data_IF_609327484281
#
_entry.id   IF_609327484281
#
_cell.length_a   1.000
_cell.length_b   1.000
_cell.length_c   1.000
_cell.angle_alpha   90.00
_cell.angle_beta   90.00
_cell.angle_gamma   90.00
#
_symmetry.space_group_name_H-M   'P 1'
#
loop_
_entity.id
_entity.type
_entity.pdbx_description
1 polymer ?
#
# COMPACT_ATOMS: atom_id res chain seq x y z
N UNK A 1 29.59 32.27 -28.03
CA UNK A 1 28.45 31.03 -27.87
C UNK A 1 27.45 31.54 -27.98
N UNK A 2 26.59 31.53 -29.07
CA UNK A 2 25.24 31.97 -29.14
C UNK A 2 24.20 30.94 -28.49
N UNK A 3 23.72 31.06 -27.42
CA UNK A 3 22.82 30.17 -26.87
C UNK A 3 21.34 30.40 -27.64
N UNK A 4 20.94 29.33 -28.33
CA UNK A 4 19.99 29.30 -29.05
C UNK A 4 18.44 30.35 -28.30
N UNK A 5 17.90 31.15 -28.78
CA UNK A 5 16.88 31.88 -28.36
C UNK A 5 15.73 31.16 -27.64
N UNK A 6 15.51 30.10 -28.08
CA UNK A 6 14.16 29.30 -27.79
C UNK A 6 14.84 28.13 -26.48
N UNK A 7 16.11 28.24 -26.51
CA UNK A 7 16.62 27.25 -25.33
C UNK A 7 16.77 28.41 -23.88
N UNK A 8 17.15 29.70 -24.28
CA UNK A 8 16.57 30.72 -23.21
C UNK A 8 15.84 31.09 -22.80
N UNK A 9 14.41 30.56 -23.89
CA UNK A 9 13.19 31.00 -23.42
C UNK A 9 12.73 30.11 -22.69
N UNK A 10 13.13 28.88 -22.65
CA UNK A 10 12.74 27.72 -21.89
C UNK A 10 12.92 27.53 -20.58
N UNK A 11 14.36 28.08 -20.63
CA UNK A 11 15.22 28.32 -18.91
C UNK A 11 14.70 29.47 -18.48
N UNK A 12 14.52 30.48 -18.71
CA UNK A 12 13.79 31.96 -18.94
C UNK A 12 12.43 32.31 -19.20
N UNK A 13 11.16 31.89 -18.90
CA UNK A 13 10.14 32.16 -19.66
C UNK A 13 9.86 33.86 -19.39
N UNK A 14 8.90 34.10 -20.05
CA UNK A 14 8.78 35.61 -20.13
C UNK A 14 7.40 35.23 -18.90
N UNK A 15 7.37 36.51 -17.87
CA UNK A 15 6.37 36.22 -16.64
C UNK A 15 5.34 36.68 -16.89
N UNK A 16 4.55 36.63 -17.83
CA UNK A 16 3.30 37.10 -18.77
C UNK A 16 2.16 36.11 -17.56
N UNK A 17 1.02 37.09 -17.79
CA UNK A 17 -0.01 36.78 -16.83
C UNK A 17 -0.96 35.30 -17.16
N UNK A 18 -0.73 34.86 -18.27
CA UNK A 18 -1.31 33.26 -19.31
C UNK A 18 0.00 32.46 -18.66
N UNK A 19 1.53 32.28 -18.34
CA UNK A 19 2.32 32.02 -17.74
C UNK A 19 1.99 31.60 -16.71
N UNK A 20 2.07 32.51 -15.76
CA UNK A 20 1.19 32.43 -14.22
C UNK A 20 0.27 31.46 -14.10
N UNK A 21 -0.93 31.75 -14.85
CA UNK A 21 -1.95 31.34 -14.45
C UNK A 21 -1.81 29.19 -15.02
N UNK A 22 -1.03 29.07 -15.77
CA UNK A 22 -0.97 27.80 -16.16
C UNK A 22 0.04 27.09 -15.43
N UNK A 23 1.12 28.00 -14.57
CA UNK A 23 1.86 27.73 -13.81
C UNK A 23 0.69 27.13 -12.25
N UNK A 24 0.04 27.94 -12.11
CA UNK A 24 -1.01 28.15 -10.84
C UNK A 24 -1.54 26.47 -11.20
N UNK A 25 -2.24 26.70 -12.82
CA UNK A 25 -3.08 25.30 -12.56
C UNK A 25 -2.44 24.25 -12.75
N UNK A 26 -1.12 23.57 -13.02
CA UNK A 26 -0.06 22.58 -13.18
C UNK A 26 0.46 22.47 -11.48
N UNK A 27 0.30 23.72 -10.95
CA UNK A 27 0.82 23.59 -9.61
C UNK A 27 -0.63 23.15 -8.48
N UNK A 28 -1.77 23.40 -8.38
CA UNK A 28 -2.91 23.30 -7.95
C UNK A 28 -3.44 21.66 -8.49
N UNK A 29 -2.64 21.35 -9.95
CA UNK A 29 -3.48 19.89 -10.26
C UNK A 29 -2.51 19.20 -9.44
N UNK A 30 -1.01 19.42 -9.22
CA UNK A 30 -0.22 18.34 -8.81
C UNK A 30 -0.34 18.32 -7.30
N UNK A 31 -0.70 19.40 -6.60
CA UNK A 31 -1.09 19.32 -5.28
C UNK A 31 -2.49 18.60 -4.71
N UNK A 32 -3.34 18.31 -5.92
CA UNK A 32 -4.49 17.81 -5.57
C UNK A 32 -4.46 15.83 -6.20
N UNK A 33 -3.66 15.96 -7.26
CA UNK A 33 -3.73 14.93 -7.69
C UNK A 33 -2.46 13.83 -6.48
N UNK A 34 -1.28 14.29 -5.75
CA UNK A 34 -0.47 14.30 -5.20
C UNK A 34 -0.80 14.27 -3.63
N UNK A 35 -1.60 15.21 -3.54
CA UNK A 35 -2.52 14.91 -1.56
C UNK A 35 -3.49 14.21 -1.89
N UNK A 36 -4.21 13.70 -2.76
CA UNK A 36 -5.73 12.96 -2.31
C UNK A 36 -5.64 11.94 -3.35
N UNK A 37 -5.24 11.55 -4.48
CA UNK A 37 -5.48 10.48 -5.62
C UNK A 37 -4.14 9.48 -5.30
N UNK A 38 -2.82 10.45 -5.38
CA UNK A 38 -1.67 9.19 -5.90
C UNK A 38 -0.57 10.26 -4.52
N UNK A 39 -0.70 9.23 -3.19
CA UNK A 39 0.25 10.01 -2.16
C UNK A 39 1.27 8.80 -2.12
N UNK A 40 2.87 9.38 -2.23
CA UNK A 40 3.83 9.21 -1.90
C UNK A 40 4.04 8.61 -0.39
N UNK A 41 4.29 7.09 -0.54
CA UNK A 41 4.79 6.33 0.74
C UNK A 41 6.13 6.28 0.93
N UNK A 42 6.74 6.61 2.26
CA UNK A 42 8.14 5.74 2.71
C UNK A 42 8.04 4.71 2.77
N UNK A 43 8.06 4.03 2.90
CA UNK A 43 8.34 2.19 3.48
C UNK A 43 9.18 2.11 4.54
N UNK A 44 8.54 1.67 5.90
CA UNK A 44 9.07 1.52 7.10
C UNK A 44 9.27 0.14 7.14
N UNK A 45 10.06 -0.81 8.10
CA UNK A 45 9.93 -2.02 8.44
C UNK A 45 10.16 -2.70 7.40
N UNK A 46 10.49 -3.91 7.99
CA UNK A 46 10.82 -6.07 7.11
C UNK A 46 9.74 -6.68 6.71
N UNK A 47 8.76 -5.97 7.21
CA UNK A 47 7.58 -7.13 7.23
C UNK A 47 6.67 -7.17 5.72
N UNK A 48 7.39 -6.48 4.86
CA UNK A 48 6.44 -7.17 3.70
C UNK A 48 7.81 -7.28 2.34
N UNK A 49 8.77 -7.23 2.74
CA UNK A 49 10.10 -8.14 2.50
C UNK A 49 9.81 -9.52 2.24
N UNK A 50 10.15 -9.96 0.50
CA UNK A 50 11.51 -9.49 -0.53
C UNK A 50 10.62 -7.92 -1.37
N UNK A 51 9.18 -8.31 -1.33
CA UNK A 51 7.78 -7.45 -2.14
C UNK A 51 7.90 -5.68 -2.11
N UNK A 52 8.80 -5.66 -0.84
CA UNK A 52 9.01 -3.98 -0.50
C UNK A 52 10.10 -3.88 0.30
N UNK A 53 11.25 -3.38 -0.15
CA UNK A 53 11.90 -3.52 0.84
C UNK A 53 11.89 -2.40 1.42
N UNK A 54 12.64 -2.06 3.04
CA UNK A 54 12.60 -0.88 3.50
C UNK A 54 13.53 0.13 3.43
N UNK A 55 13.19 1.42 3.79
CA UNK A 55 13.47 2.59 3.30
C UNK A 55 13.26 2.80 1.79
N UNK A 56 12.78 2.41 1.13
CA UNK A 56 12.48 2.32 -0.74
C UNK A 56 11.02 3.50 -0.57
N UNK A 57 10.77 4.43 -1.75
CA UNK A 57 9.64 4.93 -1.88
C UNK A 57 9.10 4.35 -2.87
N UNK A 58 7.50 4.44 -2.57
CA UNK A 58 6.33 3.69 -3.46
C UNK A 58 5.06 5.28 -3.54
N UNK A 59 4.16 4.58 -4.18
CA UNK A 59 2.86 5.61 -4.30
C UNK A 59 1.93 4.66 -4.11
N UNK A 60 0.94 5.46 -3.22
CA UNK A 60 -0.08 4.48 -2.89
C UNK A 60 -1.14 5.27 -3.54
N UNK A 61 -2.23 4.19 -4.38
CA UNK A 61 -3.17 4.79 -5.19
C UNK A 61 -4.86 4.61 -4.53
N UNK A 62 -5.07 5.66 -4.17
CA UNK A 62 -5.89 5.91 -3.33
C UNK A 62 -7.69 5.93 -4.26
N UNK A 63 -7.31 5.82 -5.42
CA UNK A 63 -8.87 5.77 -6.00
C UNK A 63 -9.25 4.44 -6.23
N UNK A 64 -8.29 3.28 -5.73
CA UNK A 64 -8.63 1.79 -6.12
C UNK A 64 -9.40 1.41 -5.81
N UNK A 65 -10.00 1.51 -4.36
CA UNK A 65 -11.14 1.09 -3.94
C UNK A 65 -12.31 1.81 -3.64
N UNK A 66 -12.69 3.08 -4.75
CA UNK A 66 -13.96 4.01 -5.20
C UNK A 66 -14.81 3.02 -5.99
N UNK A 67 -14.21 2.11 -6.52
CA UNK A 67 -15.38 1.47 -7.59
C UNK A 67 -14.98 -0.44 -7.19
N UNK A 68 -14.17 -0.39 -6.37
CA UNK A 68 -14.02 -1.93 -5.93
C UNK A 68 -13.38 -1.95 -4.56
N UNK A 69 -13.69 -3.77 -4.40
CA UNK A 69 -13.27 -4.07 -2.38
C UNK A 69 -11.83 -5.33 -2.82
N UNK A 70 -11.05 -5.03 -1.84
CA UNK A 70 -10.04 -5.70 -1.48
C UNK A 70 -10.14 -7.22 -1.81
N UNK A 71 -9.15 -7.41 -2.51
CA UNK A 71 -8.69 -8.82 -3.29
C UNK A 71 -7.79 -10.03 -2.23
N UNK A 72 -8.17 -11.07 -2.19
CA UNK A 72 -7.35 -11.83 -1.89
C UNK A 72 -6.11 -11.99 -2.85
N UNK A 73 -4.55 -12.01 -1.77
CA UNK A 73 -3.04 -11.40 -2.20
C UNK A 73 -3.23 -9.94 -2.46
N UNK A 74 -3.76 -8.99 -2.91
CA UNK A 74 -3.72 -8.06 -2.93
C UNK A 74 -3.10 -7.35 -1.58
N UNK A 75 -2.04 -6.25 -2.22
CA UNK A 75 -1.11 -5.82 -1.05
C UNK A 75 -2.06 -4.11 -0.92
N UNK A 76 -2.21 -4.52 0.47
CA UNK A 76 -3.15 -2.95 0.94
C UNK A 76 -2.13 -2.18 1.86
N UNK A 77 -2.59 -0.61 1.83
CA UNK A 77 -1.46 0.43 2.46
C UNK A 77 -3.44 0.83 3.93
N UNK A 78 -2.36 0.38 5.02
CA UNK A 78 -3.53 0.85 6.46
C UNK A 78 -2.90 1.51 6.55
N UNK A 79 -4.15 2.15 6.80
CA UNK A 79 -4.22 3.33 8.22
C UNK A 79 -3.89 2.85 9.50
N UNK A 80 -2.71 3.00 9.94
CA UNK A 80 -2.99 2.33 11.39
C UNK A 80 -3.12 3.81 12.34
N UNK A 81 -1.84 4.38 12.78
CA UNK A 81 -1.96 4.83 13.78
C UNK A 81 -1.81 6.54 13.79
N UNK A 82 -3.27 7.17 13.56
CA UNK A 82 -3.31 8.55 13.31
C UNK A 82 -3.84 8.88 11.63
N UNK A 83 -3.47 10.12 11.23
CA UNK A 83 -3.23 9.75 9.56
C UNK A 83 -2.28 9.73 8.68
N UNK A 84 -1.13 9.51 9.64
CA UNK A 84 0.83 9.68 9.09
C UNK A 84 1.25 8.15 8.87
N UNK A 85 0.27 7.54 9.90
CA UNK A 85 1.52 6.11 9.61
C UNK A 85 0.86 4.88 8.77
N UNK A 86 1.12 4.05 7.66
CA UNK A 86 0.39 3.48 7.17
C UNK A 86 1.45 2.18 7.16
N UNK A 87 0.71 1.42 7.25
CA UNK A 87 1.28 -0.45 6.81
C UNK A 87 0.94 -0.88 5.76
N UNK A 88 1.83 -1.30 5.05
CA UNK A 88 2.15 -2.32 3.67
C UNK A 88 1.67 -3.60 4.31
N UNK A 89 0.57 -4.34 4.00
CA UNK A 89 0.39 -5.89 4.32
C UNK A 89 -0.20 -6.40 3.18
N UNK A 90 -0.26 -7.43 3.03
CA UNK A 90 -0.93 -8.65 1.78
C UNK A 90 -2.25 -8.87 2.54
N UNK A 91 -3.34 -9.11 1.79
CA UNK A 91 -4.74 -9.24 1.97
C UNK A 91 -4.76 -11.17 1.52
N UNK A 92 -4.89 -12.13 2.72
CA UNK A 92 -5.06 -13.65 2.81
C UNK A 92 -6.51 -14.07 3.21
N UNK A 93 -7.53 -13.47 4.06
CA UNK A 93 -8.53 -13.24 3.66
C UNK A 93 -9.64 -12.53 3.77
N UNK A 94 -10.64 -12.85 3.71
CA UNK A 94 -11.97 -12.00 3.08
C UNK A 94 -12.64 -11.77 4.09
N UNK A 95 -13.81 -11.05 4.52
CA UNK A 95 -14.83 -10.72 4.74
C UNK A 95 -15.68 -12.41 4.46
N UNK A 96 -16.48 -12.97 6.34
CA UNK A 96 -16.72 -13.97 5.88
C UNK A 96 -16.13 -15.49 6.12
N UNK A 97 -14.80 -15.58 5.91
CA UNK A 97 -13.75 -16.19 5.63
C UNK A 97 -13.39 -16.33 6.87
N UNK A 98 -13.00 -17.98 7.24
CA UNK A 98 -12.14 -18.39 8.65
C UNK A 98 -10.72 -18.71 8.22
N UNK A 99 -9.44 -17.67 8.78
CA UNK A 99 -8.49 -18.17 8.62
C UNK A 99 -8.30 -18.80 9.63
N UNK A 100 -6.96 -19.40 9.75
CA UNK A 100 -5.79 -20.13 10.77
C UNK A 100 -4.72 -20.18 10.05
N UNK A 101 -3.73 -20.21 10.85
CA UNK A 101 -2.21 -21.10 10.50
C UNK A 101 -1.95 -22.29 10.75
N UNK A 102 -1.55 -22.92 10.61
CA UNK A 102 -1.43 -24.75 10.90
C UNK A 102 0.58 -24.96 10.55
N UNK A 103 1.27 -24.63 11.54
CA UNK A 103 2.71 -24.98 11.15
C UNK A 103 3.15 -24.16 10.06
N UNK A 104 2.93 -22.59 10.01
CA UNK A 104 3.37 -21.93 9.23
C UNK A 104 2.80 -22.04 7.94
N UNK A 105 1.80 -22.95 7.83
CA UNK A 105 0.91 -22.97 6.99
C UNK A 105 -0.26 -21.69 6.59
N UNK A 106 -1.11 -21.38 5.74
CA UNK A 106 -2.35 -20.47 5.83
C UNK A 106 -3.27 -21.40 5.49
N UNK A 107 -4.12 -21.44 6.03
CA UNK A 107 -5.62 -22.40 5.77
C UNK A 107 -7.07 -21.35 5.64
N UNK A 108 -7.53 -21.08 4.97
CA UNK A 108 -8.84 -20.38 4.56
C UNK A 108 -9.83 -21.35 4.25
N UNK A 109 -11.20 -21.06 4.95
CA UNK A 109 -12.57 -22.04 5.55
C UNK A 109 -11.70 -24.10 5.33
N UNK A 110 -10.45 -23.85 5.80
CA UNK A 110 -10.00 -25.23 6.25
C UNK A 110 -9.69 -25.47 4.71
N UNK A 111 -9.10 -24.75 4.14
CA UNK A 111 -8.29 -25.77 2.46
C UNK A 111 -7.05 -24.40 3.06
N UNK A 112 -5.66 -25.13 2.36
CA UNK A 112 -4.82 -24.89 2.61
C UNK A 112 -4.47 -24.06 1.34
N UNK A 113 -3.99 -22.25 1.69
CA UNK A 113 -3.67 -21.73 0.72
C UNK A 113 -2.40 -21.74 0.22
N UNK A 114 -1.90 -21.72 -1.21
CA UNK A 114 -0.76 -21.76 -1.74
C UNK A 114 -0.38 -20.07 -1.90
N UNK A 115 1.04 -19.98 -1.19
CA UNK A 115 1.74 -18.46 -0.87
C UNK A 115 2.99 -18.63 -1.81
N UNK A 116 2.95 -18.51 -2.89
CA UNK A 116 4.56 -18.27 -3.81
C UNK A 116 5.21 -16.97 -3.48
N UNK A 117 4.63 -15.92 -3.05
CA UNK A 117 5.24 -14.72 -2.12
C UNK A 117 5.88 -14.94 -1.13
N UNK A 118 5.83 -15.58 -0.39
CA UNK A 118 6.37 -16.23 1.15
C UNK A 118 7.93 -16.64 0.70
N UNK A 119 8.78 -15.67 0.89
CA UNK A 119 10.00 -16.62 0.80
C UNK A 119 10.83 -16.96 2.11
N UNK A 120 10.15 -16.43 3.43
CA UNK A 120 10.96 -16.63 4.85
C UNK A 120 9.45 -16.79 5.29
N UNK A 121 9.55 -18.57 5.18
CA UNK A 121 8.35 -19.12 5.82
C UNK A 121 8.38 -19.27 7.52
N UNK A 122 7.64 -19.18 8.55
CA UNK A 122 7.08 -19.14 9.59
C UNK A 122 6.46 -20.99 10.03
N UNK A 123 6.65 -21.14 11.77
CA UNK A 123 6.30 -22.13 12.16
C UNK A 123 4.86 -21.57 12.62
N UNK A 124 3.86 -20.48 12.77
CA UNK A 124 2.47 -20.18 13.48
C UNK A 124 1.59 -21.18 13.41
N UNK A 125 1.35 -21.75 14.44
CA UNK A 125 0.27 -21.64 15.06
C UNK A 125 -0.79 -20.41 15.47
N UNK A 126 -2.01 -20.48 15.00
CA UNK A 126 -2.95 -19.53 14.98
C UNK A 126 -4.34 -20.57 14.85
N UNK A 127 -5.04 -19.67 15.90
CA UNK A 127 -6.12 -20.58 15.93
C UNK A 127 -7.06 -20.30 15.07
N UNK A 128 -8.37 -21.04 14.49
CA UNK A 128 -9.16 -20.15 13.63
C UNK A 128 -9.61 -19.16 14.47
N UNK A 129 -10.24 -18.01 13.38
CA UNK A 129 -10.47 -16.75 13.58
C UNK A 129 -11.84 -16.66 11.97
N UNK A 130 -12.71 -16.11 12.38
CA UNK A 130 -13.76 -15.84 11.50
C UNK A 130 -13.30 -14.09 11.24
N UNK A 131 -13.35 -13.82 9.65
CA UNK A 131 -13.52 -12.41 9.24
C UNK A 131 -14.07 -11.74 9.53
N UNK A 132 -14.69 -10.79 10.11
CA UNK A 132 -15.65 -10.01 10.26
C UNK A 132 -16.08 -9.20 9.20
N UNK A 133 -17.21 -8.80 9.32
CA UNK A 133 -18.33 -7.60 8.33
C UNK A 133 -17.38 -6.61 7.95
N UNK A 134 -17.58 -6.07 6.94
CA UNK A 134 -16.56 -5.32 6.60
C UNK A 134 -14.97 -4.87 6.91
N UNK A 135 -14.50 -6.32 7.05
CA UNK A 135 -13.25 -6.53 7.47
C UNK A 135 -12.41 -7.20 6.60
N UNK A 136 -11.01 -7.46 6.48
CA UNK A 136 -10.07 -8.37 5.71
C UNK A 136 -9.07 -8.79 6.91
N UNK A 137 -8.57 -9.93 6.52
CA UNK A 137 -7.44 -10.37 7.27
C UNK A 137 -6.29 -10.28 6.66
N UNK A 138 -4.89 -9.85 7.12
CA UNK A 138 -4.09 -8.95 6.50
C UNK A 138 -2.56 -9.68 7.47
N UNK A 139 -1.45 -9.83 6.68
CA UNK A 139 -0.62 -10.18 6.98
C UNK A 139 0.93 -9.70 6.68
N UNK A 140 1.66 -9.71 6.85
CA UNK A 140 3.23 -9.36 6.08
C UNK A 140 3.94 -10.58 5.02
N UNK A 141 4.51 -10.24 4.40
CA UNK A 141 5.01 -11.33 3.25
C UNK A 141 6.29 -12.00 4.24
N UNK A 142 6.98 -11.15 5.24
CA UNK A 142 8.13 -11.73 5.52
C UNK A 142 7.87 -12.67 7.18
N UNK A 143 7.37 -13.34 6.96
CA UNK A 143 6.61 -14.57 7.84
C UNK A 143 7.71 -14.83 9.21
N UNK A 144 8.80 -15.25 9.14
CA UNK A 144 9.56 -15.45 9.88
C UNK A 144 10.34 -14.44 10.93
N UNK A 145 9.59 -13.67 10.83
CA UNK A 145 9.58 -12.35 11.89
C UNK A 145 9.23 -12.59 13.33
N UNK A 146 9.70 -12.24 14.22
CA UNK A 146 8.81 -12.51 15.99
C UNK A 146 7.23 -12.39 15.88
N UNK A 147 6.32 -13.55 15.94
CA UNK A 147 5.56 -13.11 15.67
C UNK A 147 4.56 -11.73 16.26
N UNK A 148 4.93 -11.69 18.08
CA UNK A 148 4.98 -10.47 18.86
C UNK A 148 5.14 -8.99 18.10
N UNK A 149 6.65 -9.33 16.85
CA UNK A 149 6.73 -7.95 15.96
C UNK A 149 6.05 -7.37 14.39
N UNK A 150 5.03 -8.59 14.45
CA UNK A 150 4.39 -8.88 13.34
C UNK A 150 3.44 -8.22 13.39
N UNK A 151 2.86 -6.40 13.08
CA UNK A 151 1.60 -6.52 13.34
C UNK A 151 0.46 -7.27 11.91
N UNK A 152 0.05 -8.31 12.44
CA UNK A 152 -0.88 -8.63 11.44
C UNK A 152 -2.03 -8.95 12.35
N UNK A 153 -3.65 -9.33 11.54
CA UNK A 153 -4.76 -9.72 11.90
C UNK A 153 -5.75 -9.04 10.84
N UNK A 154 -6.84 -8.54 11.49
CA UNK A 154 -8.21 -8.35 10.81
C UNK A 154 -8.21 -6.82 10.74
N UNK A 155 -8.32 -6.23 9.57
CA UNK A 155 -8.42 -4.43 9.32
C UNK A 155 -9.73 -4.37 8.82
N UNK A 156 -10.54 -3.05 9.36
CA UNK A 156 -11.55 -2.91 8.93
C UNK A 156 -11.41 -2.11 7.37
N UNK A 157 -12.43 -2.46 5.77
CA UNK A 157 -12.21 -1.72 4.95
C UNK A 157 -12.17 -0.32 4.82
N UNK A 158 -12.90 0.55 6.08
CA UNK A 158 -12.47 1.73 6.46
C UNK A 158 -11.21 2.52 6.62
N UNK A 159 -9.99 1.72 7.06
CA UNK A 159 -8.88 1.88 7.36
C UNK A 159 -7.81 1.44 6.12
N UNK A 160 -8.50 0.80 5.17
CA UNK A 160 -7.30 0.88 3.76
C UNK A 160 -7.40 2.02 3.19
N UNK A 161 -6.44 2.79 2.55
CA UNK A 161 -6.07 3.96 2.37
C UNK A 161 -6.17 3.59 0.33
N UNK A 162 -5.46 2.64 -0.21
CA UNK A 162 -5.21 2.29 -1.15
C UNK A 162 -4.74 0.75 -1.53
N UNK A 163 -3.75 1.13 -2.76
CA UNK A 163 -2.86 -0.11 -3.00
C UNK A 163 -1.42 0.81 -3.51
N UNK A 164 -0.59 0.02 -3.16
CA UNK A 164 0.97 0.59 -3.59
C UNK A 164 0.86 -0.17 -5.34
N UNK A 165 1.72 1.44 -6.26
CA UNK A 165 1.79 0.59 -7.44
C UNK A 165 2.77 0.00 -8.11
N UNK A 166 3.59 -0.15 -7.64
CA UNK A 166 4.44 -1.40 -7.85
C UNK A 166 5.49 -2.17 -6.50
#
# INVERSE_FOLDING_TARGET
MVVNKKVRQFFFPSLTPKFLIRVLAVALFAYLFFGHICTPLLIKGYSMEPAYHNGSVNFCWRGHYLFSKPKRYEVVAIRFAGSKVMLLKRVVALEGERVEFRHGRLFVDGKEIDEPYVRYPCNWNLPPRQVEKDCVYVVGDHRNMPIENHLFGQASMKRIVGVPLW
#
